data_IF_352294700674
#
_entry.id   IF_352294700674
#
_cell.length_a   1.000
_cell.length_b   1.000
_cell.length_c   1.000
_cell.angle_alpha   90.00
_cell.angle_beta   90.00
_cell.angle_gamma   90.00
#
_symmetry.space_group_name_H-M   'P 1'
#
loop_
_entity.id
_entity.type
_entity.pdbx_description
1 polymer ?
#
# COMPACT_ATOMS: atom_id res chain seq x y z
N UNK A 1 -56.55 -7.44 -47.66
CA UNK A 1 -56.57 -6.08 -47.27
C UNK A 1 -55.17 -6.59 -46.28
N UNK A 2 -54.16 -5.11 -46.46
CA UNK A 2 -53.20 -5.60 -45.24
C UNK A 2 -53.62 -4.85 -44.03
N UNK A 3 -53.71 -5.24 -43.27
CA UNK A 3 -51.37 -5.16 -42.05
C UNK A 3 -51.86 -5.59 -41.03
N UNK A 4 -51.28 -6.25 -39.93
CA UNK A 4 -49.83 -6.42 -39.73
C UNK A 4 -49.16 -6.97 -38.54
N UNK A 5 -47.67 -7.63 -38.57
CA UNK A 5 -46.73 -8.50 -37.57
C UNK A 5 -47.13 -7.74 -36.61
N UNK A 6 -46.45 -8.51 -35.12
CA UNK A 6 -45.35 -8.16 -34.51
C UNK A 6 -45.03 -9.45 -33.84
N UNK A 7 -43.48 -9.50 -33.22
CA UNK A 7 -42.90 -10.97 -32.93
C UNK A 7 -41.89 -10.41 -31.45
N UNK A 8 -41.92 -11.03 -30.62
CA UNK A 8 -40.92 -11.90 -29.47
C UNK A 8 -41.19 -11.33 -28.09
N UNK A 9 -41.21 -12.40 -27.42
CA UNK A 9 -40.29 -12.91 -26.27
C UNK A 9 -40.26 -12.05 -25.69
N UNK A 10 -39.24 -12.66 -24.10
CA UNK A 10 -40.36 -12.95 -23.01
C UNK A 10 -39.76 -12.67 -21.64
N UNK A 11 -41.08 -13.59 -20.57
CA UNK A 11 -40.56 -13.65 -19.50
C UNK A 11 -41.49 -14.44 -18.16
N UNK A 12 -40.63 -15.77 -18.30
CA UNK A 12 -40.33 -15.87 -16.94
C UNK A 12 -41.34 -15.97 -15.56
N UNK A 13 -41.68 -17.43 -15.30
CA UNK A 13 -42.71 -17.87 -14.26
C UNK A 13 -41.97 -19.30 -14.00
N UNK A 14 -41.25 -20.19 -13.34
CA UNK A 14 -41.84 -20.14 -12.11
C UNK A 14 -42.79 -21.04 -11.49
N UNK A 15 -43.16 -22.38 -12.20
CA UNK A 15 -44.20 -22.86 -11.12
C UNK A 15 -43.95 -23.60 -9.42
N UNK A 16 -44.70 -23.49 -9.00
CA UNK A 16 -44.73 -24.21 -7.42
C UNK A 16 -45.68 -25.30 -7.06
N UNK A 17 -45.02 -26.37 -7.11
CA UNK A 17 -46.11 -27.61 -6.86
C UNK A 17 -45.62 -28.14 -5.59
N UNK A 18 -46.21 -27.92 -4.00
CA UNK A 18 -46.15 -28.25 -3.09
C UNK A 18 -46.85 -29.09 -2.49
N UNK A 19 -45.85 -29.99 -2.05
CA UNK A 19 -46.42 -31.38 -0.55
C UNK A 19 -45.41 -31.79 0.21
N UNK A 20 -46.12 -31.61 1.76
CA UNK A 20 -45.40 -31.69 2.92
C UNK A 20 -44.86 -33.45 2.85
N UNK A 21 -43.64 -33.88 3.68
CA UNK A 21 -43.59 -34.77 4.65
C UNK A 21 -42.66 -34.61 5.67
N UNK A 22 -42.18 -35.06 6.82
CA UNK A 22 -41.30 -34.55 7.56
C UNK A 22 -40.30 -35.85 7.61
N UNK A 23 -38.77 -35.24 8.02
CA UNK A 23 -37.63 -36.11 8.45
C UNK A 23 -37.07 -35.32 9.10
N UNK A 24 -36.54 -35.52 10.75
CA UNK A 24 -35.57 -34.78 11.27
C UNK A 24 -34.12 -34.94 10.88
N UNK A 25 -33.47 -34.22 10.83
CA UNK A 25 -31.66 -33.84 10.59
C UNK A 25 -31.50 -32.88 11.15
N UNK A 26 -31.72 -32.11 12.16
CA UNK A 26 -30.82 -30.97 12.78
C UNK A 26 -29.52 -31.58 13.91
N UNK A 27 -28.56 -31.86 13.42
CA UNK A 27 -27.67 -32.43 13.93
C UNK A 27 -26.51 -32.84 12.93
N UNK A 28 -25.88 -32.06 12.62
CA UNK A 28 -24.20 -32.25 12.14
C UNK A 28 -23.19 -31.05 11.63
N UNK A 29 -23.22 -30.15 12.03
CA UNK A 29 -22.19 -29.22 11.85
C UNK A 29 -21.64 -28.46 13.38
N UNK A 30 -22.34 -29.00 14.55
CA UNK A 30 -21.93 -28.94 15.96
C UNK A 30 -20.14 -29.02 16.24
N UNK A 31 -19.50 -30.46 15.64
CA UNK A 31 -18.32 -30.33 15.92
C UNK A 31 -17.29 -29.64 15.51
N UNK A 32 -17.32 -28.40 15.37
CA UNK A 32 -16.01 -27.76 15.19
C UNK A 32 -15.83 -27.01 16.06
N UNK A 33 -15.30 -27.22 17.23
CA UNK A 33 -14.58 -26.48 18.42
C UNK A 33 -13.78 -27.33 19.74
N UNK A 34 -13.95 -28.78 19.74
CA UNK A 34 -13.28 -29.10 20.90
C UNK A 34 -12.18 -29.91 20.77
N UNK A 35 -11.05 -29.27 19.71
CA UNK A 35 -9.60 -29.77 19.36
C UNK A 35 -8.76 -29.41 20.37
N UNK A 36 -8.54 -29.39 21.30
CA UNK A 36 -8.09 -29.39 22.81
C UNK A 36 -7.03 -28.10 22.85
N UNK A 37 -6.09 -27.22 23.09
CA UNK A 37 -6.33 -25.92 23.32
C UNK A 37 -4.54 -27.09 23.64
N UNK A 38 -3.23 -27.48 22.84
CA UNK A 38 -2.51 -27.79 23.10
C UNK A 38 -1.59 -26.73 23.92
N UNK A 39 -0.83 -27.12 25.03
CA UNK A 39 0.13 -26.09 26.21
C UNK A 39 0.89 -25.30 25.12
N UNK A 40 0.61 -24.47 24.96
CA UNK A 40 2.08 -23.40 24.54
C UNK A 40 3.28 -23.64 25.39
N UNK A 41 3.87 -24.17 25.63
CA UNK A 41 5.08 -24.30 26.26
C UNK A 41 5.97 -23.00 25.95
N UNK A 42 5.27 -21.84 26.73
CA UNK A 42 6.15 -20.86 27.20
C UNK A 42 7.72 -21.45 28.04
N UNK A 43 8.54 -21.04 26.65
CA UNK A 43 9.86 -21.23 26.60
C UNK A 43 10.26 -20.46 28.05
N UNK A 44 10.69 -20.63 29.14
CA UNK A 44 11.47 -20.09 30.22
C UNK A 44 12.74 -19.40 29.97
N UNK A 45 12.51 -18.78 29.03
CA UNK A 45 14.16 -17.33 28.17
C UNK A 45 13.76 -16.93 26.62
N UNK A 46 12.66 -16.18 26.91
CA UNK A 46 12.22 -14.93 25.66
C UNK A 46 12.74 -14.21 26.43
N UNK A 47 14.06 -13.35 26.37
CA UNK A 47 14.60 -12.27 26.27
C UNK A 47 13.85 -11.50 25.26
N UNK A 48 13.11 -10.42 26.19
CA UNK A 48 11.97 -9.36 25.20
C UNK A 48 13.45 -8.58 25.31
N UNK A 49 14.22 -8.06 24.03
CA UNK A 49 14.54 -7.17 24.07
C UNK A 49 13.99 -5.76 23.50
N UNK A 50 13.87 -4.88 24.78
CA UNK A 50 13.20 -3.51 24.25
C UNK A 50 14.18 -2.62 23.80
N UNK A 51 13.54 -2.56 22.34
CA UNK A 51 13.73 -1.55 20.92
C UNK A 51 13.94 -0.20 22.07
N UNK A 52 14.31 0.95 22.04
CA UNK A 52 14.58 2.10 22.76
C UNK A 52 13.70 2.96 21.85
N UNK A 53 13.29 4.11 22.00
CA UNK A 53 12.29 5.04 21.36
C UNK A 53 12.90 5.42 20.18
N UNK A 54 14.59 6.03 20.26
CA UNK A 54 15.48 6.37 19.12
C UNK A 54 15.93 5.28 18.25
N UNK A 55 15.90 4.04 18.47
CA UNK A 55 16.25 2.72 18.12
C UNK A 55 15.28 2.65 16.69
N UNK A 56 14.25 2.87 16.96
CA UNK A 56 12.77 2.92 16.27
C UNK A 56 12.39 4.07 15.32
N UNK A 57 13.25 5.20 15.67
CA UNK A 57 13.12 6.49 15.07
C UNK A 57 14.31 6.43 13.60
N UNK A 58 15.31 5.65 14.41
CA UNK A 58 16.26 5.50 13.37
C UNK A 58 16.06 4.62 12.69
N UNK A 59 15.48 3.23 12.78
CA UNK A 59 15.25 1.96 11.63
C UNK A 59 13.87 3.08 10.76
N UNK A 60 12.98 3.57 10.89
CA UNK A 60 12.02 4.17 10.44
C UNK A 60 12.79 5.36 9.47
N UNK A 61 13.79 6.24 9.90
CA UNK A 61 14.25 7.40 8.91
C UNK A 61 15.23 6.56 7.91
N UNK A 62 16.08 5.74 8.55
CA UNK A 62 16.97 4.36 7.29
C UNK A 62 15.99 4.00 6.45
N UNK A 63 14.64 3.20 6.71
CA UNK A 63 13.85 2.68 5.71
C UNK A 63 13.40 3.64 4.98
N UNK A 64 12.96 5.09 5.01
CA UNK A 64 12.36 6.16 4.71
C UNK A 64 13.46 6.34 3.54
N UNK A 65 14.89 6.47 3.97
CA UNK A 65 15.91 7.30 2.97
C UNK A 65 15.74 5.85 2.15
N UNK A 66 16.21 4.67 2.31
CA UNK A 66 16.29 3.46 1.43
C UNK A 66 15.31 3.55 0.32
N UNK A 67 13.71 3.92 0.44
CA UNK A 67 12.75 3.94 -0.13
C UNK A 67 12.49 4.96 -1.03
N UNK A 68 13.57 6.38 -0.65
CA UNK A 68 13.20 6.94 -1.30
C UNK A 68 13.95 7.04 -3.03
N UNK A 69 13.02 7.84 -4.49
CA UNK A 69 13.64 7.47 -5.59
C UNK A 69 15.06 7.63 -5.83
N UNK A 70 15.97 7.45 -6.35
CA UNK A 70 17.20 8.41 -6.98
C UNK A 70 16.87 9.50 -7.56
N UNK A 71 15.74 9.37 -8.36
CA UNK A 71 15.36 10.53 -8.88
C UNK A 71 14.43 11.06 -8.74
N UNK A 72 14.14 12.53 -8.13
CA UNK A 72 13.30 13.08 -7.50
C UNK A 72 12.39 14.21 -8.75
N UNK A 73 11.50 13.42 -9.61
CA UNK A 73 10.97 14.13 -10.51
C UNK A 73 10.36 14.69 -10.88
N UNK A 74 9.40 15.63 -9.19
CA UNK A 74 8.49 16.25 -8.70
C UNK A 74 9.13 17.55 -8.82
N UNK A 75 10.76 16.82 -8.11
CA UNK A 75 11.46 18.46 -8.33
C UNK A 75 12.00 19.04 -9.01
N UNK A 76 12.56 17.93 -10.42
CA UNK A 76 12.88 18.39 -11.57
C UNK A 76 11.82 19.32 -12.69
N UNK A 77 10.62 19.13 -12.49
CA UNK A 77 9.09 19.66 -13.12
C UNK A 77 8.96 20.75 -12.48
N UNK A 78 9.40 21.06 -11.03
CA UNK A 78 9.08 22.60 -10.62
C UNK A 78 10.31 23.36 -10.64
N UNK A 79 11.31 23.15 -11.17
CA UNK A 79 12.92 23.67 -11.58
C UNK A 79 12.62 23.82 -12.75
N UNK A 80 12.11 22.98 -13.40
CA UNK A 80 11.95 23.21 -15.26
C UNK A 80 10.82 24.22 -14.88
N UNK A 81 10.48 24.53 -14.87
CA UNK A 81 8.73 25.16 -14.88
C UNK A 81 9.48 26.78 -14.28
N UNK A 82 10.11 26.75 -13.25
CA UNK A 82 10.82 27.99 -12.88
C UNK A 82 11.69 28.60 -13.60
N UNK A 83 12.27 27.66 -14.32
CA UNK A 83 13.54 28.34 -15.46
C UNK A 83 12.58 28.46 -16.91
N UNK A 84 11.94 28.17 -17.00
CA UNK A 84 10.73 28.18 -18.19
C UNK A 84 9.88 29.76 -18.04
N UNK A 85 9.65 30.03 -16.99
CA UNK A 85 9.02 31.17 -16.31
C UNK A 85 9.68 32.53 -16.02
N UNK A 86 11.37 32.34 -16.24
CA UNK A 86 12.13 33.02 -15.69
C UNK A 86 12.14 33.53 -14.49
N UNK A 87 11.39 32.73 -13.72
CA UNK A 87 11.74 32.78 -12.19
C UNK A 87 12.79 32.12 -11.41
N UNK A 88 13.74 31.66 -12.29
CA UNK A 88 15.13 30.87 -12.06
C UNK A 88 16.11 31.54 -11.45
N UNK A 89 16.27 32.72 -10.72
CA UNK A 89 17.41 33.70 -10.36
C UNK A 89 18.01 33.07 -9.51
N UNK A 90 19.55 32.45 -9.71
CA UNK A 90 20.88 32.58 -8.73
C UNK A 90 22.18 33.99 -8.47
N UNK A 91 21.90 34.24 -7.34
CA UNK A 91 23.25 34.61 -6.90
C UNK A 91 24.61 34.62 -7.74
N UNK A 92 25.22 35.35 -8.28
CA UNK A 92 26.68 35.03 -8.40
C UNK A 92 27.79 34.74 -7.74
N UNK A 93 27.60 35.27 -6.30
CA UNK A 93 28.38 34.76 -5.10
C UNK A 93 27.88 33.59 -4.97
N UNK A 94 26.74 33.04 -4.62
CA UNK A 94 25.99 31.97 -4.68
C UNK A 94 26.60 30.64 -5.28
N UNK A 95 27.27 31.17 -6.59
CA UNK A 95 27.45 30.16 -7.56
C UNK A 95 29.00 30.34 -7.48
N UNK A 96 30.12 31.44 -7.03
CA UNK A 96 31.06 31.51 -6.13
C UNK A 96 31.40 30.39 -5.39
N UNK A 97 30.54 30.52 -4.16
CA UNK A 97 30.97 29.73 -3.17
C UNK A 97 30.79 28.39 -3.10
N UNK A 98 29.65 27.79 -4.17
CA UNK A 98 29.50 26.63 -4.66
C UNK A 98 30.61 26.00 -5.43
N UNK A 99 31.10 26.94 -6.42
CA UNK A 99 32.31 26.01 -6.93
C UNK A 99 33.60 25.92 -6.17
N UNK A 100 33.88 26.81 -5.14
CA UNK A 100 34.94 26.61 -3.97
C UNK A 100 34.73 25.64 -3.33
N UNK A 101 33.17 25.18 -2.62
CA UNK A 101 32.64 24.10 -1.72
C UNK A 101 33.11 22.82 -2.45
N UNK A 102 32.59 22.47 -4.09
CA UNK A 102 33.12 21.77 -5.33
C UNK A 102 34.05 21.30 -5.22
N UNK A 103 34.78 21.74 -5.17
CA UNK A 103 36.73 22.32 -5.57
C UNK A 103 37.42 21.57 -4.09
N UNK A 104 36.80 22.01 -3.15
CA UNK A 104 37.63 21.52 -2.04
C UNK A 104 37.27 20.07 -1.69
N UNK A 105 35.80 19.91 -2.14
CA UNK A 105 35.33 18.35 -1.98
C UNK A 105 35.42 17.65 -2.46
N UNK A 106 35.78 18.19 -4.39
CA UNK A 106 36.66 16.86 -5.03
C UNK A 106 38.11 17.05 -5.51
N UNK A 107 38.45 18.15 -4.37
CA UNK A 107 39.93 17.70 -3.87
C UNK A 107 40.69 17.12 -2.82
N UNK A 108 39.42 16.63 -2.25
CA UNK A 108 40.09 15.60 -0.67
C UNK A 108 40.88 15.91 0.15
N UNK A 109 39.87 17.85 0.08
CA UNK A 109 40.71 18.21 1.33
C UNK A 109 39.56 18.79 2.46
N UNK A 110 38.84 17.65 2.90
CA UNK A 110 38.14 17.50 3.90
C UNK A 110 38.04 15.87 4.75
#
# INVERSE_FOLDING_TARGET
MRVNSTIHHPAQTADAGAAKKAGKTDQADSRRNDRASAPQTTIPGSVNAEISSRGRELARAKSVAESAPDIREGKIAELKQRIAAGKYNVSPEAISDRLVDEHLSTSGLS
#
